data_IF_835243316860
#
_entry.id   IF_835243316860
#
_cell.length_a   1.000
_cell.length_b   1.000
_cell.length_c   1.000
_cell.angle_alpha   90.00
_cell.angle_beta   90.00
_cell.angle_gamma   90.00
#
_symmetry.space_group_name_H-M   'P 1'
#
loop_
_entity.id
_entity.type
_entity.pdbx_description
1 polymer ?
#
# COMPACT_ATOMS: atom_id res chain seq x y z
N UNK A 1 -26.68 -47.36 -27.00
CA UNK A 1 -26.07 -46.44 -27.15
C UNK A 1 -24.94 -46.23 -25.76
N UNK A 2 -25.22 -46.52 -24.93
CA UNK A 2 -24.67 -46.02 -23.88
C UNK A 2 -23.15 -47.30 -23.89
N UNK A 3 -23.01 -48.66 -24.58
CA UNK A 3 -22.00 -49.58 -25.26
C UNK A 3 -21.00 -49.11 -25.94
N UNK A 4 -21.63 -48.26 -26.90
CA UNK A 4 -20.82 -47.30 -28.11
C UNK A 4 -20.19 -46.45 -27.72
N UNK A 5 -20.77 -45.42 -26.92
CA UNK A 5 -19.88 -44.40 -26.24
C UNK A 5 -18.93 -45.05 -25.23
N UNK A 6 -19.33 -45.40 -24.52
CA UNK A 6 -18.11 -46.29 -23.51
C UNK A 6 -17.11 -46.77 -24.42
N UNK A 7 -16.94 -47.74 -25.66
CA UNK A 7 -16.10 -48.05 -26.74
C UNK A 7 -15.00 -46.95 -27.33
N UNK A 8 -16.26 -46.08 -27.90
CA UNK A 8 -15.80 -44.75 -28.35
C UNK A 8 -14.89 -44.04 -27.32
N UNK A 9 -14.86 -43.83 -25.88
CA UNK A 9 -13.92 -43.25 -24.85
C UNK A 9 -12.70 -43.93 -24.68
N UNK A 10 -13.09 -45.29 -24.74
CA UNK A 10 -11.96 -46.45 -24.53
C UNK A 10 -11.18 -46.57 -25.26
N UNK A 11 -11.25 -45.91 -26.92
CA UNK A 11 -10.11 -45.50 -28.01
C UNK A 11 -9.69 -44.22 -28.20
N UNK A 12 -10.45 -43.76 -27.62
CA UNK A 12 -9.86 -41.99 -27.25
C UNK A 12 -8.81 -42.53 -25.92
N UNK A 13 -8.60 -43.01 -25.27
CA UNK A 13 -7.95 -42.77 -23.83
C UNK A 13 -6.70 -44.24 -23.96
N UNK A 14 -6.97 -45.07 -24.45
CA UNK A 14 -5.97 -46.38 -24.68
C UNK A 14 -4.78 -46.30 -25.65
N UNK A 15 -4.59 -45.13 -26.50
CA UNK A 15 -3.49 -45.04 -27.54
C UNK A 15 -2.51 -44.25 -26.59
N UNK A 16 -3.07 -43.11 -25.57
CA UNK A 16 -1.86 -42.26 -24.63
C UNK A 16 -1.62 -43.12 -23.38
N UNK A 17 -2.98 -43.97 -22.65
CA UNK A 17 -2.75 -44.40 -21.28
C UNK A 17 -2.46 -46.21 -21.17
N UNK A 18 -2.56 -46.50 -22.05
CA UNK A 18 -2.47 -47.87 -22.47
C UNK A 18 -3.85 -48.37 -21.80
N UNK A 19 -4.37 -49.69 -22.33
CA UNK A 19 -5.43 -50.92 -21.54
C UNK A 19 -6.13 -50.30 -20.19
N UNK A 20 -5.40 -51.00 -19.11
CA UNK A 20 -4.98 -51.45 -17.57
C UNK A 20 -5.60 -49.73 -17.01
N UNK A 21 -4.82 -48.57 -17.74
CA UNK A 21 -5.02 -47.41 -16.65
C UNK A 21 -6.40 -46.43 -17.44
N UNK A 22 -6.86 -46.70 -18.80
CA UNK A 22 -8.13 -46.55 -19.60
C UNK A 22 -9.54 -47.23 -18.98
N UNK A 23 -9.24 -48.40 -18.91
CA UNK A 23 -10.19 -49.40 -18.12
C UNK A 23 -10.72 -48.72 -17.13
N UNK A 24 -9.42 -48.61 -16.17
CA UNK A 24 -9.71 -47.96 -15.01
C UNK A 24 -10.50 -47.00 -14.54
N UNK A 25 -10.12 -45.86 -15.53
CA UNK A 25 -10.68 -44.58 -15.55
C UNK A 25 -11.90 -44.53 -16.27
N UNK A 26 -12.49 -45.82 -16.84
CA UNK A 26 -13.75 -45.81 -17.04
C UNK A 26 -14.75 -45.84 -16.63
N UNK A 27 -14.14 -46.81 -15.38
CA UNK A 27 -14.95 -47.15 -14.30
C UNK A 27 -15.13 -45.91 -13.63
N UNK A 28 -13.79 -45.31 -13.31
CA UNK A 28 -13.99 -44.36 -11.86
C UNK A 28 -15.20 -43.08 -12.46
N UNK A 29 -14.68 -42.35 -13.45
CA UNK A 29 -15.51 -41.33 -14.01
C UNK A 29 -16.90 -41.41 -13.49
N UNK A 30 -17.57 -42.37 -14.41
CA UNK A 30 -18.77 -42.24 -13.60
C UNK A 30 -19.48 -42.34 -12.17
N UNK A 31 -18.57 -43.49 -11.51
CA UNK A 31 -18.75 -43.25 -10.40
C UNK A 31 -18.84 -41.98 -9.22
N UNK A 32 -17.52 -41.55 -9.37
CA UNK A 32 -16.74 -39.86 -8.75
C UNK A 32 -17.94 -38.77 -9.35
N UNK A 33 -18.57 -38.87 -10.55
CA UNK A 33 -19.13 -37.87 -11.23
C UNK A 33 -20.70 -37.88 -10.19
N UNK A 34 -21.02 -39.09 -10.53
CA UNK A 34 -22.64 -39.69 -9.74
C UNK A 34 -23.38 -38.84 -11.32
N UNK A 35 -23.10 -38.87 -12.56
CA UNK A 35 -24.11 -38.64 -13.62
C UNK A 35 -23.54 -40.32 -14.66
N UNK A 36 -24.97 -40.29 -14.90
CA UNK A 36 -25.25 -41.47 -15.76
C UNK A 36 -24.72 -41.38 -17.42
N UNK A 37 -24.49 -39.86 -17.92
CA UNK A 37 -24.08 -39.59 -19.18
C UNK A 37 -22.43 -39.13 -18.92
N UNK A 38 -21.92 -38.67 -17.63
CA UNK A 38 -20.26 -38.85 -17.59
C UNK A 38 -19.44 -39.42 -18.78
N UNK A 39 -19.60 -40.26 -18.97
CA UNK A 39 -18.48 -40.78 -20.13
C UNK A 39 -18.98 -40.38 -21.45
N UNK A 40 -20.30 -40.06 -21.79
CA UNK A 40 -20.44 -39.21 -22.98
C UNK A 40 -19.92 -37.41 -23.52
N UNK A 41 -20.33 -37.19 -21.95
CA UNK A 41 -19.54 -35.54 -21.96
C UNK A 41 -17.91 -35.52 -21.92
N UNK A 42 -17.75 -36.83 -20.99
CA UNK A 42 -15.83 -36.25 -21.20
C UNK A 42 -15.41 -37.03 -22.49
N UNK A 43 -16.09 -37.51 -23.17
CA UNK A 43 -15.72 -38.39 -24.96
C UNK A 43 -16.12 -36.97 -25.65
N UNK A 44 -17.44 -36.05 -25.52
CA UNK A 44 -17.42 -34.83 -26.67
C UNK A 44 -16.54 -33.56 -25.98
N UNK A 45 -15.97 -33.24 -24.48
CA UNK A 45 -15.18 -32.48 -24.23
C UNK A 45 -14.17 -32.89 -25.04
N UNK A 46 -13.51 -33.84 -24.75
CA UNK A 46 -12.18 -34.49 -25.32
C UNK A 46 -12.36 -34.30 -27.01
N UNK A 47 -13.44 -34.73 -27.59
CA UNK A 47 -13.37 -34.53 -29.62
C UNK A 47 -13.52 -32.85 -29.62
N UNK A 48 -13.62 -32.22 -28.29
CA UNK A 48 -14.03 -30.62 -29.08
C UNK A 48 -12.36 -29.72 -28.76
N UNK A 49 -11.85 -30.77 -27.81
CA UNK A 49 -10.41 -30.15 -27.74
C UNK A 49 -9.94 -30.96 -28.69
N UNK A 50 -9.94 -32.17 -29.65
CA UNK A 50 -8.87 -32.76 -30.51
C UNK A 50 -9.32 -31.58 -31.68
N UNK A 51 -10.89 -31.25 -31.61
CA UNK A 51 -10.99 -30.33 -33.03
C UNK A 51 -10.33 -29.27 -32.72
N UNK A 52 -9.81 -28.55 -32.09
CA UNK A 52 -8.99 -27.33 -31.64
C UNK A 52 -7.74 -27.55 -31.88
N UNK A 53 -7.05 -28.57 -31.04
CA UNK A 53 -5.83 -29.01 -31.14
C UNK A 53 -5.45 -30.35 -30.40
N UNK A 54 -5.13 -31.22 -31.23
CA UNK A 54 -5.01 -33.05 -31.48
C UNK A 54 -3.68 -32.62 -30.29
N UNK A 55 -2.70 -32.06 -29.96
CA UNK A 55 -1.58 -31.79 -29.05
C UNK A 55 -2.35 -31.32 -27.79
N UNK A 56 -3.20 -30.92 -27.47
CA UNK A 56 -4.12 -30.15 -26.38
C UNK A 56 -4.51 -31.45 -25.91
N UNK A 57 -5.77 -31.99 -26.59
CA UNK A 57 -6.86 -33.10 -26.72
C UNK A 57 -5.82 -34.49 -25.46
N UNK A 58 -4.74 -34.34 -26.57
CA UNK A 58 -3.36 -35.50 -26.15
C UNK A 58 -2.90 -35.23 -24.85
N UNK A 59 -3.13 -33.96 -24.72
CA UNK A 59 -2.20 -33.36 -23.11
C UNK A 59 -3.01 -33.44 -21.79
N UNK A 60 -4.47 -33.78 -22.46
CA UNK A 60 -5.82 -33.67 -21.15
C UNK A 60 -6.01 -35.10 -20.80
N UNK A 61 -5.42 -35.67 -21.72
CA UNK A 61 -5.84 -37.67 -21.46
C UNK A 61 -4.16 -38.61 -20.87
N UNK A 62 -3.42 -37.60 -21.64
CA UNK A 62 -2.33 -37.71 -20.88
C UNK A 62 -1.88 -37.45 -19.37
N UNK A 63 -2.76 -36.23 -18.95
CA UNK A 63 -3.01 -35.84 -17.53
C UNK A 63 -3.92 -36.02 -16.18
N UNK A 64 -4.88 -37.45 -17.11
CA UNK A 64 -6.14 -37.59 -16.64
C UNK A 64 -5.70 -38.49 -15.25
N UNK A 65 -4.37 -39.53 -15.40
CA UNK A 65 -4.03 -40.48 -14.02
C UNK A 65 -3.75 -39.79 -13.19
N UNK A 66 -2.42 -38.19 -13.70
CA UNK A 66 -2.20 -37.71 -12.03
C UNK A 66 -3.38 -36.69 -11.44
N UNK A 67 -4.48 -36.16 -12.38
CA UNK A 67 -6.05 -35.75 -11.72
C UNK A 67 -6.29 -36.40 -11.04
N UNK A 68 -6.46 -37.83 -11.45
CA UNK A 68 -7.55 -39.02 -10.82
C UNK A 68 -6.60 -39.12 -9.12
N UNK A 69 -5.40 -39.26 -9.74
CA UNK A 69 -4.45 -39.79 -8.44
C UNK A 69 -4.31 -38.40 -7.27
N UNK A 70 -4.60 -37.46 -7.21
CA UNK A 70 -4.23 -36.34 -6.76
C UNK A 70 -5.82 -35.60 -6.10
N UNK A 71 -6.12 -35.64 -7.17
CA UNK A 71 -7.99 -34.57 -7.06
C UNK A 71 -9.10 -35.87 -6.89
N UNK A 72 -9.18 -36.82 -7.79
CA UNK A 72 -10.20 -37.89 -8.28
C UNK A 72 -10.86 -37.04 -9.41
N UNK A 73 -11.30 -38.16 -9.75
CA UNK A 73 -12.41 -37.42 -11.26
C UNK A 73 -13.60 -36.81 -11.24
N UNK A 74 -13.99 -36.36 -9.93
CA UNK A 74 -15.13 -35.61 -9.70
C UNK A 74 -15.82 -34.12 -10.62
N UNK A 75 -15.12 -33.46 -10.41
CA UNK A 75 -14.50 -32.37 -11.25
C UNK A 75 -14.17 -32.24 -12.80
N UNK A 76 -14.24 -33.61 -13.09
CA UNK A 76 -13.57 -34.08 -14.85
C UNK A 76 -13.83 -32.95 -16.20
N UNK A 77 -15.63 -32.44 -15.59
CA UNK A 77 -16.26 -32.05 -16.46
C UNK A 77 -15.25 -30.67 -17.12
N UNK A 78 -15.74 -29.50 -15.54
CA UNK A 78 -15.01 -28.11 -15.50
C UNK A 78 -13.78 -28.19 -15.95
N UNK A 79 -12.82 -29.49 -15.45
CA UNK A 79 -11.65 -29.29 -16.09
C UNK A 79 -11.39 -29.38 -17.14
N UNK A 80 -11.74 -30.10 -18.04
CA UNK A 80 -11.78 -30.12 -19.30
C UNK A 80 -12.63 -29.07 -19.70
N UNK A 81 -13.84 -28.49 -19.42
CA UNK A 81 -13.90 -27.34 -20.08
C UNK A 81 -13.39 -25.99 -20.52
N UNK A 82 -13.09 -25.82 -18.89
CA UNK A 82 -11.57 -24.86 -19.17
C UNK A 82 -10.44 -24.98 -19.59
N UNK A 83 -10.21 -26.08 -19.79
CA UNK A 83 -9.21 -26.46 -21.21
C UNK A 83 -9.76 -26.31 -22.09
N UNK A 84 -10.84 -26.64 -22.93
CA UNK A 84 -11.50 -26.07 -24.41
C UNK A 84 -11.51 -24.59 -23.95
N UNK A 85 -11.83 -24.29 -22.98
CA UNK A 85 -11.90 -22.28 -23.15
C UNK A 85 -9.95 -22.08 -23.69
N UNK A 86 -9.29 -22.24 -22.70
CA UNK A 86 -7.99 -21.90 -22.53
C UNK A 86 -7.59 -22.48 -23.87
N UNK A 87 -7.64 -23.30 -24.63
CA UNK A 87 -7.57 -23.93 -25.84
C UNK A 87 -8.11 -22.88 -27.29
N UNK A 88 -9.17 -22.50 -26.81
CA UNK A 88 -9.54 -21.36 -28.16
C UNK A 88 -8.94 -20.06 -28.01
N UNK A 89 -8.51 -20.03 -27.16
CA UNK A 89 -7.38 -18.99 -26.88
C UNK A 89 -5.73 -19.18 -27.75
N UNK A 90 -5.18 -20.09 -26.41
CA UNK A 90 -3.97 -20.34 -26.75
C UNK A 90 -3.78 -22.16 -26.17
N UNK A 91 -3.24 -22.52 -27.05
CA UNK A 91 -3.08 -24.12 -27.29
C UNK A 91 -1.85 -23.93 -26.20
N UNK A 92 -1.17 -23.58 -26.52
CA UNK A 92 0.25 -23.49 -25.68
C UNK A 92 -0.08 -22.98 -24.05
N UNK A 93 -1.03 -22.46 -23.88
CA UNK A 93 -1.92 -21.71 -22.11
C UNK A 93 -2.16 -23.30 -21.96
N UNK A 94 -3.43 -23.76 -22.42
CA UNK A 94 -3.81 -25.05 -22.37
C UNK A 94 -2.72 -25.84 -22.03
N UNK A 95 -1.90 -26.54 -22.91
CA UNK A 95 -0.86 -27.46 -22.53
C UNK A 95 -0.47 -27.07 -21.21
N UNK A 96 -0.23 -25.74 -20.89
CA UNK A 96 0.33 -25.70 -19.11
C UNK A 96 -0.70 -25.87 -18.31
N UNK A 97 -2.08 -25.24 -18.59
CA UNK A 97 -3.10 -25.84 -17.72
C UNK A 97 -2.84 -27.77 -17.32
N UNK A 98 -3.05 -28.34 -18.62
CA UNK A 98 -3.31 -29.92 -18.35
C UNK A 98 -1.93 -30.62 -17.87
N UNK A 99 -0.80 -30.00 -18.11
CA UNK A 99 -0.06 -30.42 -17.65
C UNK A 99 0.37 -30.40 -15.62
N UNK A 100 0.14 -28.91 -15.22
CA UNK A 100 0.60 -28.08 -14.09
C UNK A 100 -0.89 -28.55 -12.87
N UNK A 101 -1.94 -28.34 -13.36
CA UNK A 101 -3.20 -28.15 -12.59
C UNK A 101 -3.79 -29.60 -11.75
N UNK A 102 -3.60 -30.71 -11.94
CA UNK A 102 -3.57 -31.35 -11.45
C UNK A 102 -2.94 -31.46 -9.78
N UNK A 103 -1.84 -30.85 -10.41
CA UNK A 103 -0.73 -30.86 -8.77
C UNK A 103 -0.98 -29.74 -8.56
N UNK A 104 -1.81 -28.14 -9.02
CA UNK A 104 -1.73 -27.39 -8.08
C UNK A 104 -3.44 -27.43 -7.38
N UNK A 105 -4.20 -28.24 -7.82
CA UNK A 105 -5.52 -28.65 -7.73
C UNK A 105 -5.29 -29.30 -6.40
N UNK A 106 -4.50 -30.27 -6.41
CA UNK A 106 -4.23 -31.42 -5.38
C UNK A 106 -3.85 -30.93 -3.85
N UNK A 107 -3.27 -29.31 -4.20
CA UNK A 107 -2.71 -28.48 -3.22
C UNK A 107 -4.30 -27.78 -2.26
N UNK A 108 -5.18 -28.03 -2.93
CA UNK A 108 -6.29 -27.20 -2.25
C UNK A 108 -6.93 -28.48 -1.66
N UNK A 109 -7.54 -28.94 -0.32
CA UNK A 109 -7.88 -30.04 0.55
C UNK A 109 -9.16 -30.51 0.17
N UNK A 110 -10.40 -28.73 -0.13
CA UNK A 110 -11.46 -29.50 0.32
C UNK A 110 -12.09 -29.77 -1.36
N UNK A 111 -13.05 -30.31 -1.57
CA UNK A 111 -13.41 -30.89 -3.13
C UNK A 111 -14.49 -29.35 -3.52
N UNK A 112 -14.95 -28.86 -2.44
CA UNK A 112 -15.92 -27.46 -3.40
C UNK A 112 -15.29 -26.72 -3.26
N UNK A 113 -13.90 -26.46 -2.54
CA UNK A 113 -13.30 -25.32 -2.77
C UNK A 113 -12.43 -25.41 -4.33
N UNK A 114 -12.09 -26.73 -4.77
CA UNK A 114 -11.78 -27.19 -6.12
C UNK A 114 -12.48 -26.79 -7.02
N UNK A 115 -13.94 -27.27 -6.70
CA UNK A 115 -14.79 -27.09 -7.75
C UNK A 115 -15.21 -25.53 -8.15
N UNK A 116 -15.33 -24.64 -7.19
CA UNK A 116 -15.47 -23.20 -7.19
C UNK A 116 -14.11 -22.53 -7.95
N UNK A 117 -13.03 -22.90 -7.64
CA UNK A 117 -11.57 -22.51 -8.44
C UNK A 117 -12.12 -22.57 -9.65
N UNK A 118 -12.15 -24.29 -10.30
CA UNK A 118 -12.35 -24.21 -11.67
C UNK A 118 -13.30 -23.70 -12.07
N UNK A 119 -14.82 -23.35 -11.46
CA UNK A 119 -15.83 -22.44 -11.86
C UNK A 119 -15.36 -21.03 -11.76
N UNK A 120 -14.58 -20.31 -11.12
CA UNK A 120 -14.03 -19.10 -11.33
C UNK A 120 -13.22 -19.21 -12.58
N UNK A 121 -12.11 -20.22 -12.46
CA UNK A 121 -11.33 -19.98 -13.81
C UNK A 121 -12.01 -20.21 -15.15
N UNK A 122 -13.22 -21.25 -15.10
CA UNK A 122 -13.92 -21.42 -16.41
C UNK A 122 -14.59 -19.90 -16.87
N UNK A 123 -15.64 -19.14 -15.59
CA UNK A 123 -16.03 -17.69 -16.28
C UNK A 123 -14.76 -16.79 -16.63
N UNK A 124 -13.85 -16.70 -15.73
CA UNK A 124 -12.57 -15.80 -16.37
C UNK A 124 -12.00 -16.01 -17.42
N UNK A 125 -11.92 -17.61 -18.22
CA UNK A 125 -11.18 -18.06 -19.11
C UNK A 125 -12.11 -17.47 -20.58
N UNK A 126 -13.48 -16.64 -19.83
CA UNK A 126 -14.19 -16.57 -21.20
C UNK A 126 -14.17 -14.92 -21.44
N UNK A 127 -13.45 -14.73 -20.84
CA UNK A 127 -13.23 -12.85 -20.80
C UNK A 127 -11.60 -12.88 -20.93
N UNK A 128 -10.53 -13.44 -19.81
CA UNK A 128 -9.62 -13.69 -20.14
C UNK A 128 -8.64 -15.02 -20.14
N UNK A 129 -8.39 -15.29 -21.07
CA UNK A 129 -7.77 -16.95 -20.82
C UNK A 129 -5.96 -16.66 -20.52
N UNK A 130 -5.63 -15.69 -20.46
CA UNK A 130 -4.12 -15.56 -19.68
C UNK A 130 -4.42 -15.54 -17.93
N UNK A 131 -5.13 -14.81 -17.65
CA UNK A 131 -5.67 -14.22 -16.09
C UNK A 131 -6.21 -15.63 -15.68
N UNK A 132 -7.15 -16.31 -16.49
CA UNK A 132 -7.77 -17.74 -16.30
C UNK A 132 -6.54 -18.61 -15.34
N UNK A 133 -5.71 -19.11 -16.79
CA UNK A 133 -4.61 -19.68 -16.31
C UNK A 133 -3.40 -19.28 -15.24
N UNK A 134 -3.17 -18.10 -15.40
CA UNK A 134 -2.55 -17.37 -13.88
C UNK A 134 -3.17 -17.75 -12.80
N UNK A 135 -4.23 -17.03 -12.49
CA UNK A 135 -5.52 -17.82 -11.79
C UNK A 135 -5.68 -18.76 -11.02
N UNK A 136 -5.43 -20.11 -11.55
CA UNK A 136 -5.52 -21.64 -11.73
C UNK A 136 -4.10 -21.52 -10.94
N UNK A 137 -3.16 -21.27 -11.89
CA UNK A 137 -1.70 -21.64 -11.27
C UNK A 137 -1.45 -21.44 -9.84
N UNK A 138 -2.35 -20.03 -9.49
CA UNK A 138 -1.35 -18.98 -8.32
C UNK A 138 -2.86 -19.89 -7.06
N UNK A 139 -3.95 -20.34 -7.61
CA UNK A 139 -5.33 -20.49 -7.04
C UNK A 139 -4.70 -21.11 -5.30
N UNK A 140 -3.78 -21.95 -5.21
CA UNK A 140 -3.90 -22.15 -3.77
C UNK A 140 -3.06 -21.48 -2.58
N UNK A 141 -2.03 -20.49 -3.36
CA UNK A 141 -1.45 -19.63 -2.21
C UNK A 141 -2.29 -18.16 -2.23
N UNK A 142 -3.19 -17.82 -3.21
CA UNK A 142 -4.67 -17.17 -2.99
C UNK A 142 -5.58 -17.13 -2.23
N UNK A 143 -5.72 -18.62 -2.28
CA UNK A 143 -6.78 -19.36 -1.09
C UNK A 143 -6.08 -19.13 0.49
N UNK A 144 -5.07 -19.12 0.74
CA UNK A 144 -4.52 -18.73 2.12
C UNK A 144 -4.47 -17.53 2.63
N UNK A 145 -5.17 -16.67 1.75
CA UNK A 145 -5.39 -15.15 1.95
C UNK A 145 -6.62 -14.45 2.04
N UNK A 146 -7.58 -15.00 0.90
CA UNK A 146 -8.77 -14.51 0.77
C UNK A 146 -9.56 -16.17 0.13
N UNK A 147 -11.11 -15.86 0.76
CA UNK A 147 -11.82 -17.28 0.25
C UNK A 147 -12.23 -16.87 -1.24
N UNK A 148 -12.65 -17.90 -1.67
CA UNK A 148 -13.02 -18.58 -3.16
C UNK A 148 -14.14 -17.38 -3.19
N UNK A 149 -14.66 -17.50 -2.65
CA UNK A 149 -16.16 -16.40 -2.60
C UNK A 149 -15.72 -14.94 -2.96
N UNK A 150 -14.68 -14.27 -2.56
CA UNK A 150 -14.67 -12.86 -2.73
C UNK A 150 -13.12 -13.36 -3.41
N UNK A 151 -12.82 -13.72 -4.67
CA UNK A 151 -11.64 -13.82 -5.48
C UNK A 151 -11.77 -13.27 -6.56
N UNK A 152 -13.09 -13.03 -6.61
CA UNK A 152 -13.55 -12.49 -8.30
C UNK A 152 -13.46 -10.77 -8.43
N UNK A 153 -13.62 -10.24 -7.86
CA UNK A 153 -13.63 -8.95 -7.44
C UNK A 153 -11.79 -8.55 -7.61
N UNK A 154 -11.15 -9.26 -6.95
CA UNK A 154 -9.50 -8.95 -7.16
C UNK A 154 -8.87 -9.54 -8.95
N UNK A 155 -9.88 -10.56 -9.54
CA UNK A 155 -9.61 -11.04 -10.71
C UNK A 155 -10.43 -10.33 -11.89
N UNK A 156 -11.29 -9.56 -11.78
CA UNK A 156 -11.80 -8.05 -12.66
C UNK A 156 -10.41 -7.05 -12.66
N UNK A 157 -10.10 -6.95 -11.37
CA UNK A 157 -8.53 -5.52 -11.44
C UNK A 157 -8.02 -6.44 -12.33
N UNK A 158 -7.32 -7.79 -12.53
CA UNK A 158 -6.37 -8.20 -13.09
C UNK A 158 -6.88 -8.38 -14.39
N UNK A 159 -8.37 -8.59 -14.97
CA UNK A 159 -8.89 -8.25 -16.37
C UNK A 159 -8.16 -6.71 -16.89
N UNK A 160 -8.96 -6.43 -16.18
CA UNK A 160 -8.90 -4.28 -15.92
C UNK A 160 -7.46 -4.22 -16.61
N UNK A 161 -6.49 -4.95 -15.70
CA UNK A 161 -5.17 -4.62 -15.72
C UNK A 161 -4.25 -5.07 -17.67
N UNK A 162 -4.93 -6.27 -17.59
CA UNK A 162 -4.07 -7.08 -18.82
C UNK A 162 -4.59 -6.26 -19.99
N UNK A 163 -5.76 -5.92 -20.48
CA UNK A 163 -6.18 -4.91 -21.27
C UNK A 163 -5.23 -3.56 -21.44
N UNK A 164 -4.37 -3.23 -20.45
CA UNK A 164 -4.17 -2.51 -20.89
C UNK A 164 -2.43 -2.78 -21.27
N UNK A 165 -1.85 -3.97 -20.52
CA UNK A 165 -0.83 -4.72 -20.91
C UNK A 165 -1.11 -6.43 -19.97
N UNK A 166 -0.38 -7.24 -20.81
CA UNK A 166 -0.72 -8.40 -20.29
C UNK A 166 0.28 -8.73 -19.20
N UNK A 167 1.62 -8.75 -18.91
CA UNK A 167 2.29 -8.51 -18.34
C UNK A 167 2.27 -7.88 -16.67
N UNK A 168 1.70 -6.99 -16.84
CA UNK A 168 1.29 -5.90 -15.44
C UNK A 168 0.06 -7.07 -14.77
N UNK A 169 -0.99 -7.15 -15.87
CA UNK A 169 -1.95 -7.73 -14.79
C UNK A 169 -1.95 -9.27 -14.52
N UNK A 170 -1.01 -9.83 -15.37
CA UNK A 170 -0.60 -11.09 -14.73
C UNK A 170 0.40 -10.88 -13.31
N UNK A 171 1.48 -10.04 -13.95
CA UNK A 171 1.68 -9.67 -12.26
C UNK A 171 1.37 -8.70 -10.76
N UNK A 172 -0.08 -8.41 -11.18
CA UNK A 172 -0.91 -8.32 -10.24
C UNK A 172 -1.60 -9.40 -9.53
N UNK A 173 -2.29 -10.10 -10.48
CA UNK A 173 -2.66 -11.75 -10.12
C UNK A 173 -1.75 -12.47 -9.23
N UNK A 174 -0.19 -12.33 -8.87
CA UNK A 174 0.87 -13.03 -8.70
C UNK A 174 1.06 -12.38 -6.76
N UNK A 175 0.89 -11.22 -7.23
CA UNK A 175 0.87 -10.29 -5.88
C UNK A 175 -0.30 -10.35 -5.39
N UNK A 176 -1.52 -10.48 -5.56
CA UNK A 176 -2.90 -10.86 -5.04
C UNK A 176 -2.82 -11.25 -3.69
N UNK A 177 -1.70 -12.69 -3.25
CA UNK A 177 -1.58 -13.22 -1.78
C UNK A 177 -1.00 -12.33 -1.03
N UNK A 178 0.01 -11.16 -1.43
CA UNK A 178 0.76 -10.17 -0.50
C UNK A 178 0.40 -9.39 -0.55
N UNK A 179 -1.26 -8.78 -1.26
CA UNK A 179 -1.94 -7.15 -1.39
C UNK A 179 -2.81 -7.49 -0.31
N UNK A 180 -3.72 -8.58 -0.57
CA UNK A 180 -5.50 -9.08 0.19
C UNK A 180 -4.26 -8.55 1.83
N UNK A 181 -3.60 -9.20 2.69
CA UNK A 181 -3.52 -8.64 3.88
C UNK A 181 -3.28 -7.25 4.54
N UNK A 182 -3.09 -6.69 3.16
CA UNK A 182 -2.51 -5.26 3.54
C UNK A 182 -3.56 -4.22 3.25
N UNK A 183 -4.47 -4.35 1.55
CA UNK A 183 -5.42 -3.24 1.21
C UNK A 183 -6.79 -3.93 1.64
N UNK A 184 -7.47 -3.26 2.09
CA UNK A 184 -8.73 -3.69 1.37
C UNK A 184 -9.57 -3.94 -0.06
N UNK A 185 -10.58 -4.60 -0.36
CA UNK A 185 -10.03 -4.67 -1.92
C UNK A 185 -10.77 -3.44 -2.55
N UNK A 186 -11.53 -2.66 -1.71
CA UNK A 186 -12.17 -0.87 -2.41
C UNK A 186 -10.72 -0.15 -2.73
N UNK A 187 -9.83 -0.46 -1.80
CA UNK A 187 -8.31 0.52 -1.91
C UNK A 187 -7.51 0.09 -3.23
N UNK A 188 -7.78 -1.68 -3.90
CA UNK A 188 -6.70 -1.95 -4.59
C UNK A 188 -6.90 -1.56 -5.97
N UNK A 189 -8.39 -0.67 -6.38
CA UNK A 189 -8.17 -0.17 -7.73
C UNK A 189 -7.28 1.28 -8.01
N UNK A 190 -7.30 2.06 -6.18
CA UNK A 190 -5.97 2.88 -6.73
C UNK A 190 -5.49 2.85 -6.36
N UNK A 191 -4.89 1.90 -5.71
CA UNK A 191 -3.48 1.52 -5.64
C UNK A 191 -2.90 1.33 -7.14
N UNK A 192 -3.59 -0.06 -7.88
CA UNK A 192 -3.48 0.01 -9.28
C UNK A 192 -3.10 1.43 -10.21
N UNK A 193 -4.23 2.08 -10.19
CA UNK A 193 -4.57 3.11 -10.64
C UNK A 193 -2.98 4.05 -10.68
N UNK A 194 -2.62 4.11 -9.34
CA UNK A 194 -0.67 4.53 -8.83
C UNK A 194 -0.02 3.72 -9.70
N UNK A 195 0.08 2.67 -9.79
CA UNK A 195 0.97 1.96 -10.54
C UNK A 195 1.17 1.90 -11.92
N UNK A 196 -0.32 2.22 -12.26
CA UNK A 196 -0.19 2.66 -14.01
C UNK A 196 -0.07 4.15 -14.25
N UNK A 197 -0.02 4.85 -13.51
CA UNK A 197 0.78 6.47 -14.06
C UNK A 197 2.00 6.30 -13.92
N UNK A 198 2.83 5.65 -13.94
CA UNK A 198 4.30 4.67 -13.28
C UNK A 198 4.73 4.70 -14.84
N UNK A 199 3.60 4.32 -16.01
CA UNK A 199 3.76 3.54 -17.11
C UNK A 199 4.13 5.27 -18.36
N UNK A 200 5.64 5.30 -18.70
CA UNK A 200 6.11 6.51 -19.49
C UNK A 200 7.39 5.73 -20.23
N UNK A 201 7.31 6.55 -21.83
CA UNK A 201 7.89 6.29 -22.79
C UNK A 201 9.40 6.04 -22.40
N UNK A 202 9.72 5.43 -22.89
CA UNK A 202 11.79 5.00 -22.53
C UNK A 202 12.09 5.74 -23.61
N UNK A 203 13.47 6.19 -23.66
CA UNK A 203 14.47 6.76 -24.58
C UNK A 203 13.62 6.43 -26.15
N UNK A 204 13.62 5.40 -26.30
CA UNK A 204 13.25 5.46 -27.68
C UNK A 204 11.64 5.27 -28.00
N UNK A 205 10.99 6.08 -26.96
CA UNK A 205 9.65 6.24 -27.13
C UNK A 205 8.36 4.92 -27.17
N UNK A 206 8.94 4.13 -26.41
CA UNK A 206 8.06 2.99 -26.19
C UNK A 206 7.34 2.87 -24.60
N UNK A 207 6.33 2.58 -24.63
CA UNK A 207 6.00 2.07 -23.24
C UNK A 207 6.89 1.22 -22.06
N UNK A 208 7.53 1.95 -21.05
CA UNK A 208 8.03 1.17 -20.49
C UNK A 208 6.85 0.70 -19.02
N UNK A 209 6.88 -0.80 -18.48
CA UNK A 209 6.33 -1.39 -17.48
C UNK A 209 7.17 -1.31 -16.15
N UNK A 210 8.39 -0.73 -16.19
CA UNK A 210 9.44 -2.04 -15.10
C UNK A 210 9.73 -0.91 -14.05
N UNK A 211 8.74 0.54 -13.60
CA UNK A 211 8.32 1.04 -12.65
C UNK A 211 7.24 0.58 -11.85
N UNK A 212 6.56 0.70 -13.23
CA UNK A 212 4.69 -0.55 -12.23
C UNK A 212 4.99 -1.88 -11.80
N UNK A 213 6.02 -2.38 -12.34
CA UNK A 213 5.97 -3.40 -11.75
C UNK A 213 7.13 -3.91 -10.62
N UNK A 214 8.00 -2.52 -10.31
CA UNK A 214 8.46 -2.52 -9.00
C UNK A 214 7.53 -2.13 -8.07
N UNK A 215 7.08 -1.10 -8.21
CA UNK A 215 5.62 -0.45 -8.00
C UNK A 215 4.73 -2.19 -7.19
N UNK A 216 4.51 -2.67 -8.18
CA UNK A 216 3.51 -3.82 -7.75
C UNK A 216 3.87 -4.76 -6.81
N UNK A 217 5.16 -5.35 -6.95
CA UNK A 217 6.48 -6.09 -6.01
C UNK A 217 6.42 -5.77 -4.93
N UNK A 218 6.98 -4.31 -4.73
CA UNK A 218 7.32 -3.69 -3.74
C UNK A 218 6.30 -2.98 -2.52
N UNK A 219 5.47 -2.44 -3.65
CA UNK A 219 4.55 -1.69 -2.16
C UNK A 219 3.92 -2.42 -1.09
N UNK A 220 3.39 -3.35 -1.51
CA UNK A 220 2.59 -4.94 -0.53
C UNK A 220 3.43 -4.40 0.60
N UNK A 221 4.98 -4.54 0.53
CA UNK A 221 5.65 -4.87 1.90
C UNK A 221 5.89 -3.55 2.32
N UNK A 222 5.72 -2.28 1.35
CA UNK A 222 5.87 -0.87 2.21
C UNK A 222 4.69 -0.25 3.05
N UNK A 223 3.19 -0.74 2.47
CA UNK A 223 2.13 -0.78 3.05
C UNK A 223 1.98 -1.50 4.20
N UNK A 224 2.62 -2.90 4.16
CA UNK A 224 2.63 -3.60 5.66
C UNK A 224 2.76 -2.94 6.59
N UNK A 225 4.30 -2.24 6.70
CA UNK A 225 5.23 -1.78 7.87
C UNK A 225 3.88 -0.35 8.37
N UNK A 226 3.15 -0.14 7.77
CA UNK A 226 2.09 0.67 8.21
C UNK A 226 1.04 0.18 9.34
N UNK A 227 0.48 0.06 10.74
CA UNK A 227 0.22 -0.89 11.36
C UNK A 227 -1.63 -1.15 10.78
N UNK A 228 -2.41 0.06 10.48
CA UNK A 228 -3.48 0.05 10.36
C UNK A 228 -3.91 -0.13 8.74
N UNK A 229 -4.93 -0.80 8.77
CA UNK A 229 -5.56 -0.30 7.26
C UNK A 229 -5.74 0.61 6.76
N UNK A 230 -6.78 1.18 7.81
CA UNK A 230 -7.52 2.37 7.37
C UNK A 230 -6.47 3.89 7.06
N UNK A 231 -5.08 3.69 7.44
CA UNK A 231 -4.40 4.74 7.25
C UNK A 231 -3.71 4.22 5.95
N UNK A 232 -3.34 2.61 5.78
CA UNK A 232 -2.54 2.31 4.25
C UNK A 232 -3.78 2.64 3.42
N UNK A 233 -5.30 2.63 3.53
CA UNK A 233 -5.88 2.69 2.46
C UNK A 233 -5.86 4.24 1.97
N UNK A 234 -5.47 5.10 3.32
CA UNK A 234 -5.83 6.74 2.98
C UNK A 234 -4.27 7.02 2.21
N UNK A 235 -3.31 6.66 2.81
CA UNK A 235 -1.68 6.15 2.31
C UNK A 235 -1.84 6.23 0.88
N UNK A 236 -2.70 5.10 0.03
CA UNK A 236 -2.82 4.79 -1.42
C UNK A 236 -3.83 5.82 -1.71
N UNK A 237 -4.59 6.77 -1.42
CA UNK A 237 -5.76 7.47 -1.72
C UNK A 237 -4.64 9.08 -2.13
N UNK A 238 -3.89 9.37 -1.37
CA UNK A 238 -2.84 10.33 -1.25
C UNK A 238 -2.02 10.37 -2.46
N UNK A 239 -1.13 8.76 -2.52
CA UNK A 239 -0.48 8.59 -3.38
C UNK A 239 -0.97 8.43 -4.86
N UNK A 240 -2.45 8.37 -4.78
CA UNK A 240 -3.10 8.48 -6.17
C UNK A 240 -3.12 9.71 -6.56
N UNK A 241 -3.30 10.80 -5.86
CA UNK A 241 -3.77 12.41 -5.93
C UNK A 241 -2.13 12.91 -6.32
N UNK A 242 -1.05 12.47 -5.77
CA UNK A 242 -0.31 13.17 -5.49
C UNK A 242 0.76 12.42 -7.63
N UNK A 243 0.41 11.25 -7.55
CA UNK A 243 0.58 10.47 -9.22
C UNK A 243 0.16 11.63 -10.52
N UNK A 244 -0.79 11.52 -10.01
CA UNK A 244 -1.95 12.57 -10.85
C UNK A 244 -0.87 13.70 -11.65
N UNK A 245 0.06 14.30 -10.76
CA UNK A 245 1.16 15.53 -11.63
C UNK A 245 2.59 15.15 -11.37
N UNK A 246 2.69 14.29 -10.46
CA UNK A 246 4.12 13.78 -10.09
C UNK A 246 4.28 12.40 -9.33
N UNK A 247 4.57 11.12 -10.58
CA UNK A 247 4.58 10.02 -10.10
C UNK A 247 5.77 9.89 -9.01
N UNK A 248 7.09 10.51 -9.31
CA UNK A 248 8.70 10.21 -8.74
C UNK A 248 7.43 10.31 -7.24
N UNK A 249 7.19 11.54 -6.71
CA UNK A 249 6.71 12.22 -6.03
C UNK A 249 5.59 11.17 -4.80
N UNK A 250 4.96 10.82 -5.94
CA UNK A 250 4.11 9.75 -4.87
C UNK A 250 5.11 8.73 -4.45
N UNK A 251 5.97 8.14 -5.71
CA UNK A 251 6.83 7.06 -4.94
C UNK A 251 7.57 7.18 -4.07
N UNK A 252 7.81 8.05 -4.09
CA UNK A 252 9.49 9.17 -3.15
C UNK A 252 8.64 9.22 -1.48
N UNK A 253 6.84 9.55 -1.77
CA UNK A 253 6.16 9.46 -0.39
C UNK A 253 6.26 8.45 -0.04
N UNK A 254 6.00 7.15 -0.83
CA UNK A 254 5.16 6.00 -0.53
C UNK A 254 6.07 5.21 0.53
N UNK A 255 7.73 5.36 -0.36
CA UNK A 255 8.55 4.81 0.38
C UNK A 255 8.93 5.61 2.12
N UNK A 256 8.94 6.60 2.21
CA UNK A 256 9.21 7.30 2.85
C UNK A 256 7.66 7.07 4.54
N UNK A 257 6.41 7.32 3.74
CA UNK A 257 5.42 6.99 5.03
C UNK A 257 6.01 6.02 6.30
N UNK A 258 5.86 5.14 5.79
CA UNK A 258 5.94 3.94 7.57
C UNK A 258 6.87 4.80 8.42
N UNK A 259 7.60 5.58 7.86
CA UNK A 259 8.81 5.75 9.21
C UNK A 259 8.19 7.54 9.50
N UNK A 260 7.52 8.43 8.57
CA UNK A 260 7.28 9.55 8.75
C UNK A 260 5.85 9.13 9.97
N UNK A 261 4.81 8.41 9.62
CA UNK A 261 3.86 8.31 10.45
C UNK A 261 3.84 7.41 11.37
N UNK A 262 5.41 6.58 11.53
CA UNK A 262 5.42 5.84 12.82
C UNK A 262 6.20 6.70 14.26
N UNK A 263 6.21 8.30 13.45
CA UNK A 263 6.76 8.94 14.77
C UNK A 263 5.02 10.15 14.98
N UNK A 264 4.07 9.63 14.69
CA UNK A 264 2.39 9.89 15.25
C UNK A 264 1.85 9.34 16.17
N UNK A 265 2.20 9.83 17.49
CA UNK A 265 1.51 9.22 17.93
C UNK A 265 -0.16 8.48 18.23
N UNK A 266 -0.88 9.12 17.55
CA UNK A 266 -2.22 8.79 17.64
C UNK A 266 -2.81 8.31 16.06
N UNK A 267 -3.72 7.57 15.64
CA UNK A 267 -4.08 6.69 14.29
C UNK A 267 -4.93 8.05 13.94
N UNK A 268 -5.73 8.51 15.05
CA UNK A 268 -6.66 9.59 14.36
C UNK A 268 -5.99 10.77 14.21
N UNK A 269 -5.06 11.34 14.70
CA UNK A 269 -3.70 12.17 13.90
C UNK A 269 -2.89 11.85 12.38
N UNK A 270 -2.74 10.26 12.44
CA UNK A 270 -2.30 9.91 11.09
C UNK A 270 -3.80 9.69 10.19
N UNK A 271 -4.75 9.80 10.17
CA UNK A 271 -5.58 9.56 9.72
C UNK A 271 -5.68 11.32 8.73
N UNK A 272 -5.93 12.30 10.17
CA UNK A 272 -5.93 13.80 9.97
C UNK A 272 -4.78 14.19 9.03
N UNK A 273 -3.58 14.01 9.31
CA UNK A 273 -2.74 14.42 8.57
C UNK A 273 -2.95 14.29 7.39
N UNK A 274 -3.09 12.99 6.70
CA UNK A 274 -3.38 12.42 5.53
C UNK A 274 -4.45 13.12 4.52
N UNK A 275 -5.57 13.00 5.62
CA UNK A 275 -6.57 13.75 5.16
C UNK A 275 -6.02 15.39 4.81
N UNK A 276 -5.61 16.32 5.50
CA UNK A 276 -5.01 17.39 5.28
C UNK A 276 -4.36 17.47 3.89
N UNK A 277 -3.18 16.40 3.78
CA UNK A 277 -2.27 16.30 2.65
C UNK A 277 -3.08 15.93 1.51
N UNK A 278 -4.39 15.32 1.59
CA UNK A 278 -4.97 15.08 0.38
C UNK A 278 -5.82 16.39 0.04
N UNK A 279 -6.00 17.43 0.90
CA UNK A 279 -6.63 18.43 0.48
C UNK A 279 -5.99 19.32 0.03
N UNK A 280 -4.41 19.19 0.20
CA UNK A 280 -3.47 20.23 0.06
C UNK A 280 -3.11 19.61 -1.57
N UNK A 281 -2.93 18.21 -1.69
CA UNK A 281 -2.40 17.32 -3.44
C UNK A 281 -3.50 18.25 -4.21
N UNK A 282 -4.94 17.63 -4.10
CA UNK A 282 -5.64 18.45 -4.91
C UNK A 282 -5.86 19.35 -5.69
N UNK A 283 -4.72 20.88 -5.18
CA UNK A 283 -4.56 22.01 -4.71
C UNK A 283 -2.89 21.71 -5.49
N UNK A 284 -2.27 21.74 -4.70
CA UNK A 284 -0.73 21.67 -5.30
C UNK A 284 0.13 20.96 -4.87
N UNK A 285 1.12 19.76 -5.65
CA UNK A 285 1.24 18.88 -5.42
C UNK A 285 2.85 19.44 -4.43
N UNK A 286 3.62 19.97 -5.14
CA UNK A 286 4.90 20.31 -4.26
C UNK A 286 4.50 20.83 -3.03
N UNK A 287 3.88 21.83 -2.73
CA UNK A 287 3.62 22.21 -1.06
C UNK A 287 3.12 21.23 -0.46
N UNK A 288 2.72 19.89 -1.11
CA UNK A 288 2.02 18.68 -0.28
C UNK A 288 2.79 18.26 -0.09
N UNK A 289 4.23 17.60 -1.18
CA UNK A 289 5.29 16.89 -0.32
C UNK A 289 6.32 18.09 0.70
N UNK A 290 6.51 19.04 0.91
CA UNK A 290 6.98 20.27 1.43
C UNK A 290 5.65 19.95 2.93
N UNK A 291 4.69 19.66 3.48
CA UNK A 291 3.96 19.05 4.10
C UNK A 291 3.86 17.90 4.60
N UNK A 292 3.95 17.14 3.73
CA UNK A 292 4.10 15.77 4.47
C UNK A 292 5.25 15.51 4.69
N UNK A 293 6.79 15.87 4.62
CA UNK A 293 7.89 15.46 5.41
C UNK A 293 8.02 16.63 6.92
N UNK A 294 7.49 17.48 7.12
CA UNK A 294 7.35 18.25 7.92
C UNK A 294 5.82 18.25 9.33
N UNK A 295 4.71 17.99 8.76
CA UNK A 295 3.60 18.13 9.48
C UNK A 295 3.39 17.13 10.86
N UNK A 296 4.23 16.35 10.29
CA UNK A 296 4.29 14.95 11.37
C UNK A 296 5.52 15.02 12.32
N UNK A 297 6.67 15.98 12.15
CA UNK A 297 7.22 16.69 13.25
C UNK A 297 6.67 18.02 13.91
N UNK A 298 6.00 18.48 13.42
CA UNK A 298 4.60 19.91 14.34
C UNK A 298 4.20 18.95 14.98
N UNK A 299 3.15 17.85 14.51
CA UNK A 299 2.44 17.22 15.50
C UNK A 299 3.15 16.84 16.55
N UNK A 300 4.47 16.36 16.59
CA UNK A 300 5.25 15.46 17.53
C UNK A 300 5.26 16.63 18.64
N UNK A 301 5.36 18.10 18.06
CA UNK A 301 5.90 18.75 18.82
C UNK A 301 4.98 19.75 19.58
N UNK A 302 3.57 19.53 18.84
CA UNK A 302 2.59 20.35 19.28
C UNK A 302 1.56 19.37 20.87
N UNK A 303 2.05 18.19 20.54
CA UNK A 303 1.48 17.14 21.50
C UNK A 303 0.32 16.49 21.29
N UNK A 304 -0.34 15.85 22.27
CA UNK A 304 -1.67 15.26 22.17
C UNK A 304 -2.73 15.84 22.94
N UNK A 305 -2.37 17.49 23.31
CA UNK A 305 -3.28 18.22 24.33
C UNK A 305 -4.82 18.55 23.49
N UNK A 306 -5.69 18.83 24.13
CA UNK A 306 -6.91 19.45 23.36
C UNK A 306 -6.49 20.53 22.54
N UNK A 307 -5.75 21.38 22.28
CA UNK A 307 -5.67 22.28 21.55
C UNK A 307 -4.95 22.43 20.65
N UNK A 308 -4.06 21.33 20.55
CA UNK A 308 -3.13 20.89 19.40
C UNK A 308 -3.96 20.91 17.92
N UNK A 309 -4.64 20.63 18.58
CA UNK A 309 -5.92 19.69 17.08
C UNK A 309 -5.98 21.59 16.54
N UNK A 310 -6.27 22.83 16.83
CA UNK A 310 -6.91 23.98 16.69
C UNK A 310 -5.37 24.70 15.91
N UNK A 311 -4.13 24.29 17.31
CA UNK A 311 -3.38 24.90 16.43
C UNK A 311 -2.56 24.78 15.26
N UNK A 312 -3.22 23.32 14.91
CA UNK A 312 -2.24 22.35 13.71
C UNK A 312 -3.42 23.11 12.42
N UNK A 313 -4.61 22.67 13.13
CA UNK A 313 -5.62 23.06 11.99
C UNK A 313 -5.52 24.60 11.85
N UNK A 314 -5.34 25.59 12.33
CA UNK A 314 -4.53 27.31 12.23
C UNK A 314 -3.69 27.00 11.40
N UNK A 315 -2.60 26.89 11.91
CA UNK A 315 -1.45 26.33 11.01
C UNK A 315 -1.38 26.11 9.54
N UNK A 316 -2.27 25.17 9.38
CA UNK A 316 -2.39 25.09 8.29
C UNK A 316 -3.70 25.90 7.11
N UNK A 317 -4.47 26.15 8.00
CA UNK A 317 -5.44 27.42 7.42
C UNK A 317 -4.55 28.00 6.91
N UNK A 318 -3.95 28.90 7.45
CA UNK A 318 -2.41 29.79 7.66
C UNK A 318 -1.48 29.65 5.63
N UNK A 319 -1.28 28.13 5.70
CA UNK A 319 -0.54 28.01 4.77
C UNK A 319 -1.49 27.68 3.36
N UNK A 320 -2.99 27.36 3.68
CA UNK A 320 -4.05 27.33 2.39
C UNK A 320 -4.29 28.53 1.57
N UNK A 321 -4.03 29.81 2.73
CA UNK A 321 -4.48 31.27 2.67
C UNK A 321 -2.83 31.79 2.23
N UNK A 322 -2.13 31.12 2.12
CA UNK A 322 -0.72 32.01 1.14
C UNK A 322 -0.89 30.94 0.08
N UNK A 323 -1.74 29.63 -0.39
CA UNK A 323 -1.20 29.04 -1.22
C UNK A 323 -2.47 29.39 -2.35
N UNK A 324 -3.72 30.21 -2.01
CA UNK A 324 -4.58 31.14 -2.36
C UNK A 324 -3.77 32.26 -3.02
N UNK A 325 -2.76 32.96 -2.51
CA UNK A 325 -1.87 34.00 -3.12
C UNK A 325 -1.05 33.81 -3.93
N UNK A 326 -0.13 32.86 -3.66
CA UNK A 326 1.34 32.60 -4.05
C UNK A 326 1.81 30.96 -4.18
N UNK A 327 1.27 29.90 -4.78
CA UNK A 327 2.29 28.71 -5.19
C UNK A 327 3.24 28.56 -4.43
N UNK A 328 4.60 29.13 -5.14
CA UNK A 328 5.64 29.04 -4.46
C UNK A 328 6.17 29.28 -3.08
N UNK A 329 5.00 30.71 -2.69
CA UNK A 329 5.08 30.72 -1.06
C UNK A 329 4.71 29.80 -0.27
N UNK A 330 3.12 29.51 -0.69
CA UNK A 330 3.15 28.23 0.16
C UNK A 330 4.09 26.86 0.29
N UNK A 331 4.48 26.18 -1.00
CA UNK A 331 5.75 25.58 -1.00
C UNK A 331 6.46 25.62 0.09
N UNK A 332 7.31 27.00 0.05
CA UNK A 332 8.66 27.84 0.71
C UNK A 332 7.59 27.22 2.62
N UNK A 333 6.04 27.48 2.42
CA UNK A 333 5.34 27.67 3.90
C UNK A 333 5.49 26.23 4.49
N UNK A 334 5.01 25.02 3.57
CA UNK A 334 4.73 24.19 4.57
C UNK A 334 5.96 23.19 4.41
N UNK A 335 7.57 23.91 3.37
CA UNK A 335 9.00 23.20 3.69
C UNK A 335 9.30 24.04 5.14
N UNK A 336 8.85 24.66 5.46
CA UNK A 336 9.30 25.51 6.70
C UNK A 336 10.29 26.50 6.21
N UNK A 337 10.45 26.97 5.07
CA UNK A 337 12.01 27.62 4.58
C UNK A 337 11.33 28.76 4.35
N UNK A 338 10.24 29.85 4.85
CA UNK A 338 9.56 30.93 4.87
C UNK A 338 9.62 32.22 6.15
N UNK A 339 10.18 33.02 6.75
CA UNK A 339 10.17 33.97 7.70
C UNK A 339 8.35 33.54 8.36
N UNK A 340 7.67 33.33 7.49
CA UNK A 340 5.51 33.82 7.38
C UNK A 340 5.98 32.13 8.38
N UNK A 341 6.26 31.14 7.66
CA UNK A 341 5.97 29.68 8.45
C UNK A 341 7.09 29.40 9.66
N UNK A 342 8.18 29.68 9.64
CA UNK A 342 8.77 30.03 10.89
C UNK A 342 7.92 30.54 12.51
N UNK A 343 7.42 31.70 11.76
CA UNK A 343 6.57 32.51 13.15
C UNK A 343 5.21 31.89 12.93
N UNK A 344 4.52 31.13 11.77
CA UNK A 344 3.30 30.48 12.19
C UNK A 344 3.40 29.06 12.54
N UNK A 345 5.03 28.63 12.64
CA UNK A 345 5.19 27.29 13.70
C UNK A 345 5.23 27.67 14.88
N UNK A 346 5.84 28.82 15.07
CA UNK A 346 6.49 29.36 16.78
C UNK A 346 4.97 29.72 17.29
N UNK A 347 3.83 30.45 16.65
CA UNK A 347 2.78 30.57 17.19
C UNK A 347 1.74 29.40 17.43
N UNK A 348 2.36 28.24 16.56
CA UNK A 348 1.56 27.48 16.48
C UNK A 348 2.00 26.13 17.75
N UNK A 349 3.49 26.18 17.87
CA UNK A 349 3.87 25.72 19.20
C UNK A 349 3.96 26.27 20.28
N UNK A 350 3.40 27.52 20.41
CA UNK A 350 3.34 28.15 22.01
C UNK A 350 4.54 28.66 22.70
N UNK A 351 5.75 28.49 21.53
CA UNK A 351 6.54 29.06 22.22
C UNK A 351 7.51 30.46 21.89
N UNK A 352 8.09 31.00 23.39
CA UNK A 352 8.04 32.49 23.22
C UNK A 352 9.59 32.61 22.82
N UNK A 353 10.13 32.99 21.75
CA UNK A 353 11.30 33.49 21.64
C UNK A 353 11.87 34.73 22.72
N UNK A 354 13.12 34.33 22.99
CA UNK A 354 13.74 34.88 23.75
C UNK A 354 13.43 36.73 23.78
N UNK A 355 13.84 36.96 22.33
CA UNK A 355 13.57 38.17 21.41
C UNK A 355 12.84 38.81 21.77
N UNK A 356 10.96 37.89 22.00
CA UNK A 356 10.24 38.88 22.21
C UNK A 356 10.28 39.67 23.64
N UNK A 357 11.03 38.79 24.67
CA UNK A 357 10.95 39.02 25.84
C UNK A 357 11.73 39.75 26.80
N UNK A 358 13.05 39.37 25.99
CA UNK A 358 14.66 40.11 26.31
C UNK A 358 14.28 41.38 26.70
N UNK A 359 14.15 42.79 26.09
CA UNK A 359 13.70 43.73 27.12
C UNK A 359 13.10 43.99 28.32
N UNK A 360 12.14 43.30 28.80
CA UNK A 360 11.39 43.11 29.95
C UNK A 360 12.17 42.08 30.98
N UNK A 361 12.91 41.39 30.09
CA UNK A 361 13.64 40.13 31.29
C UNK A 361 15.06 41.42 31.87
N UNK A 362 15.94 41.90 30.86
CA UNK A 362 16.51 42.49 31.18
C UNK A 362 16.43 43.64 32.29
N UNK A 363 15.66 44.06 32.49
CA UNK A 363 14.76 45.25 33.01
C UNK A 363 14.92 44.95 34.39
N UNK A 364 14.23 43.42 34.70
CA UNK A 364 13.89 42.79 35.63
C UNK A 364 15.21 42.41 36.35
N UNK A 365 16.23 41.95 35.78
CA UNK A 365 16.98 41.25 36.49
C UNK A 365 18.03 42.41 36.37
N UNK A 366 18.09 43.21 36.52
CA UNK A 366 18.47 44.79 36.55
C UNK A 366 17.95 44.58 37.78
N UNK A 367 16.98 45.12 37.53
CA UNK A 367 15.80 45.28 39.34
C UNK A 367 15.93 44.86 40.23
N UNK A 368 16.37 43.50 39.87
CA UNK A 368 16.93 42.25 41.07
C UNK A 368 18.49 42.55 41.69
N UNK A 369 18.94 42.72 40.72
CA UNK A 369 20.53 42.94 41.20
C UNK A 369 21.31 44.08 41.46
N UNK A 370 20.06 44.90 41.27
CA UNK A 370 20.98 46.44 41.36
C UNK A 370 21.64 47.14 40.78
N UNK A 371 22.49 46.23 39.32
CA UNK A 371 23.43 46.69 38.97
C UNK A 371 23.38 46.44 37.07
N UNK A 372 24.06 46.92 35.94
CA UNK A 372 23.47 46.45 35.13
C UNK A 372 24.48 45.35 34.44
N UNK A 373 23.59 43.93 34.20
CA UNK A 373 23.56 42.64 34.05
C UNK A 373 23.30 42.72 32.26
N UNK A 374 23.94 42.05 31.65
CA UNK A 374 23.61 41.61 30.36
C UNK A 374 22.89 40.50 30.09
N UNK A 375 21.75 40.64 29.37
CA UNK A 375 20.82 38.85 29.00
C UNK A 375 20.81 38.52 27.82
N UNK A 376 21.92 37.75 27.32
CA UNK A 376 21.39 37.16 25.71
C UNK A 376 21.07 35.67 25.45
N UNK A 377 20.67 35.65 24.59
CA UNK A 377 20.11 34.26 23.91
C UNK A 377 21.24 33.32 24.12
N UNK A 378 20.88 32.10 24.13
CA UNK A 378 22.07 31.01 23.96
C UNK A 378 22.24 30.03 22.65
N UNK A 379 22.74 29.97 21.38
CA UNK A 379 22.88 30.39 20.31
C UNK A 379 22.65 28.94 19.84
N UNK A 380 22.73 27.85 20.13
CA UNK A 380 22.22 26.33 20.23
C UNK A 380 21.16 25.49 20.92
N UNK A 381 20.39 26.81 21.49
CA UNK A 381 19.40 26.45 22.62
C UNK A 381 18.23 25.59 21.86
N UNK A 382 18.09 25.62 20.54
CA UNK A 382 16.62 24.95 19.77
C UNK A 382 16.53 23.42 19.62
N UNK A 383 17.37 22.64 19.89
CA UNK A 383 16.90 20.90 20.16
C UNK A 383 17.29 19.99 21.26
N UNK A 384 17.32 20.67 22.69
CA UNK A 384 17.27 20.27 23.83
C UNK A 384 17.08 21.01 24.79
N UNK A 385 16.96 20.16 25.96
CA UNK A 385 16.71 20.86 27.12
C UNK A 385 17.66 21.81 27.73
N UNK A 386 18.04 23.30 27.40
CA UNK A 386 19.09 23.89 27.59
C UNK A 386 19.03 24.82 29.08
N UNK A 387 19.95 24.09 30.10
CA UNK A 387 20.19 25.39 31.40
C UNK A 387 20.18 26.58 31.24
N UNK A 388 19.84 27.69 31.76
CA UNK A 388 20.60 28.67 32.20
C UNK A 388 21.72 28.68 32.52
N UNK A 389 22.48 29.63 32.52
CA UNK A 389 24.00 29.94 32.63
C UNK A 389 24.13 31.11 33.49
N UNK A 390 24.73 31.55 33.91
CA UNK A 390 25.85 32.64 34.34
C UNK A 390 27.29 32.57 33.63
N UNK A 391 27.96 33.52 33.22
CA UNK A 391 29.21 33.72 32.25
C UNK A 391 30.41 33.99 33.43
N UNK A 392 31.22 33.24 33.70
CA UNK A 392 32.62 33.40 34.82
C UNK A 392 32.84 34.21 35.31
N UNK A 393 32.65 35.68 34.18
CA UNK A 393 32.56 37.17 34.87
C UNK A 393 31.49 37.24 35.68
N UNK A 394 30.58 36.86 36.25
CA UNK A 394 29.58 37.37 36.67
C UNK A 394 28.60 38.75 36.14
N UNK A 395 29.01 38.87 35.14
CA UNK A 395 28.27 39.82 34.15
C UNK A 395 27.29 39.66 33.17
N UNK A 396 26.93 38.14 32.93
CA UNK A 396 26.01 38.24 32.03
C UNK A 396 24.97 36.75 31.96
N UNK A 397 23.93 36.89 31.94
CA UNK A 397 22.80 35.67 32.10
C UNK A 397 22.67 35.36 30.48
N UNK A 398 22.91 33.95 30.59
CA UNK A 398 22.51 32.92 28.97
C UNK A 398 20.76 32.40 29.39
N UNK A 399 19.88 32.93 28.50
CA UNK A 399 19.01 32.07 28.41
C UNK A 399 18.31 31.36 27.51
N UNK A 400 17.65 30.47 27.75
CA UNK A 400 17.45 29.72 26.27
C UNK A 400 16.54 30.46 24.62
N UNK A 401 16.96 30.52 23.61
CA UNK A 401 16.59 31.50 22.39
C UNK A 401 15.12 30.99 22.45
N UNK A 402 14.69 30.08 22.59
CA UNK A 402 13.29 29.63 22.04
C UNK A 402 12.61 28.73 23.69
N UNK A 403 11.71 29.22 24.16
CA UNK A 403 10.89 28.79 25.70
C UNK A 403 9.56 27.47 25.11
N UNK A 404 9.31 26.37 24.98
CA UNK A 404 8.59 25.53 25.14
C UNK A 404 8.17 24.61 25.79
N UNK A 405 8.17 25.38 27.85
CA UNK A 405 8.12 23.82 28.73
C UNK A 405 6.41 23.64 29.06
N UNK A 406 6.10 24.86 28.73
CA UNK A 406 4.22 24.52 29.17
C UNK A 406 3.13 25.14 28.02
N UNK A 407 1.87 24.27 28.20
CA UNK A 407 0.95 24.49 27.47
C UNK A 407 0.72 25.80 26.77
N UNK A 408 1.03 26.71 27.41
CA UNK A 408 0.91 28.15 27.42
C UNK A 408 1.98 29.23 26.80
N UNK A 409 2.20 29.98 26.35
CA UNK A 409 2.89 31.20 25.66
C UNK A 409 3.18 32.00 27.49
N UNK A 410 2.05 32.35 28.17
CA UNK A 410 2.09 33.25 29.14
C UNK A 410 2.85 32.26 30.51
N UNK A 411 2.34 30.64 30.01
CA UNK A 411 3.52 29.94 31.25
C UNK A 411 5.16 30.17 31.14
N UNK A 412 5.09 30.06 29.40
CA UNK A 412 6.24 29.81 28.64
C UNK A 412 7.36 31.60 29.20
N UNK A 413 6.59 32.38 29.40
CA UNK A 413 6.74 33.90 29.29
C UNK A 413 7.32 33.86 31.06
N UNK A 414 6.57 33.25 31.70
CA UNK A 414 6.36 33.21 33.35
C UNK A 414 7.88 32.37 33.57
N UNK A 415 8.38 31.25 32.84
CA UNK A 415 9.80 30.20 33.30
C UNK A 415 10.75 31.23 32.60
N UNK A 416 10.96 31.50 31.55
CA UNK A 416 11.55 32.66 31.88
C UNK A 416 12.32 33.89 32.72
N UNK A 417 11.44 34.22 33.61
CA UNK A 417 11.25 35.20 34.46
C UNK A 417 11.47 34.28 35.61
N UNK A 418 11.30 32.79 36.19
CA UNK A 418 11.66 31.91 37.18
C UNK A 418 13.22 31.68 36.55
N UNK A 419 13.34 31.55 35.37
CA UNK A 419 14.97 30.89 35.35
C UNK A 419 15.96 32.09 35.10
N UNK A 420 15.35 33.08 34.89
CA UNK A 420 16.38 34.55 35.40
C UNK A 420 16.42 35.52 36.50
N UNK A 421 15.45 35.05 37.61
CA UNK A 421 15.38 35.25 38.76
C UNK A 421 16.47 34.36 39.66
N UNK A 422 16.61 32.97 39.08
CA UNK A 422 17.16 32.03 39.78
C UNK A 422 19.00 32.30 39.32
N UNK A 423 18.97 32.60 37.93
CA UNK A 423 20.40 32.68 37.63
C UNK A 423 20.79 34.30 38.26
N UNK A 424 19.88 35.24 38.22
CA UNK A 424 20.24 36.13 38.98
C UNK A 424 21.02 35.99 40.66
N UNK A 425 19.66 35.30 41.34
CA UNK A 425 20.42 34.56 42.21
C UNK A 425 21.91 33.74 42.69
N UNK A 426 22.05 33.38 41.52
CA UNK A 426 23.85 32.76 41.40
C UNK A 426 24.34 34.14 41.25
N UNK A 427 24.03 35.10 40.28
CA UNK A 427 25.09 35.67 40.38
C UNK A 427 25.13 36.73 41.95
N UNK A 428 23.91 37.13 42.24
CA UNK A 428 24.39 38.28 43.72
C UNK A 428 24.73 37.41 45.07
N UNK A 429 24.72 35.68 44.85
CA UNK A 429 24.70 35.55 46.30
C UNK A 429 26.30 34.10 46.14
N UNK A 430 26.46 33.90 44.66
CA UNK A 430 27.58 33.27 44.15
C UNK A 430 27.21 32.04 44.92
N UNK A 431 26.52 30.94 45.02
CA UNK A 431 26.42 29.67 45.31
C UNK A 431 26.23 28.90 43.76
#
# INVERSE_FOLDING_TARGET
MNSTIRQMLQQRLVPELGTTVADMLMTRIPQATGQPDAEARVLALLNELQALSEKTARAAVEALPELDRRVGVGEIMLWLDLGVALTQSSGASALKYFKDSPLVLGLIEQPSTRREVLTIGLDIAEEDANVALEYIRYAPQLLSEVPATHLRPWLDIGIELTQVNVVVGLEFIRQIAKLAPVLPIESVRDWATVGMKLIVPNSLGKLDYVATMEFLRTSPSILEQIERPTVRAKVVSLCLLLAERSPESSIAWLADSPNLLRGVSSEAWRIKLLQYGSLLAEKHVEATIGYLYRAPELVQLLGDGPEAVSKFENWFTTGMEVLAYSPDAARAFFAVESQKALASVEQALSGVPFRQVARRIKLFVQGLCGTEVAVTALPDSVMGPVRATVSADGRSISLPALLRRYPTAAENERLYLVMAAHEAGHLEFGT
#
